data_IF_527086304128
#
_entry.id   IF_527086304128
#
_cell.length_a   1.000
_cell.length_b   1.000
_cell.length_c   1.000
_cell.angle_alpha   90.00
_cell.angle_beta   90.00
_cell.angle_gamma   90.00
#
_symmetry.space_group_name_H-M   'P 1'
#
loop_
_entity.id
_entity.type
_entity.pdbx_description
1 polymer ?
#
# COMPACT_ATOMS: atom_id res chain seq x y z
N UNK A 1 19.07 10.57 20.70
CA UNK A 1 18.54 11.17 19.23
C UNK A 1 18.38 12.63 19.52
N UNK A 2 19.31 13.50 18.95
CA UNK A 2 19.21 15.05 19.22
C UNK A 2 17.59 15.58 18.92
N UNK A 3 16.82 16.45 19.05
CA UNK A 3 15.50 17.36 18.66
C UNK A 3 16.04 18.17 16.89
N UNK A 4 17.04 18.55 17.15
CA UNK A 4 17.56 19.13 15.87
C UNK A 4 17.46 18.61 14.61
N UNK A 5 17.24 17.50 14.60
CA UNK A 5 17.16 16.72 13.00
C UNK A 5 15.63 16.47 12.78
N UNK A 6 14.71 17.16 13.57
CA UNK A 6 13.05 17.08 13.27
C UNK A 6 12.38 17.94 12.58
N UNK A 7 12.78 19.05 12.45
CA UNK A 7 12.15 20.49 11.79
C UNK A 7 12.30 20.35 9.74
N UNK A 8 12.86 18.79 9.54
CA UNK A 8 12.89 18.25 8.20
C UNK A 8 12.25 17.61 7.66
N UNK A 9 11.04 17.07 8.22
CA UNK A 9 10.04 16.16 7.92
C UNK A 9 9.17 16.81 7.18
N UNK A 10 9.60 17.34 5.86
CA UNK A 10 8.38 17.94 5.07
C UNK A 10 7.62 16.71 5.04
N UNK A 11 6.16 16.90 5.16
CA UNK A 11 5.37 16.13 4.65
C UNK A 11 5.12 15.70 3.24
N UNK A 12 6.12 15.17 2.96
CA UNK A 12 6.02 15.16 1.23
C UNK A 12 4.77 14.31 0.96
N UNK A 13 3.66 14.79 0.86
CA UNK A 13 2.73 13.90 -0.02
C UNK A 13 3.45 13.33 -1.69
N UNK A 14 3.68 11.92 -0.86
CA UNK A 14 3.69 11.37 -2.15
C UNK A 14 1.83 11.39 -2.97
N UNK A 15 1.53 12.77 -3.57
CA UNK A 15 0.87 12.67 -4.87
C UNK A 15 1.22 11.10 -5.20
N UNK A 16 0.31 9.90 -4.98
CA UNK A 16 0.51 9.03 -6.13
C UNK A 16 0.72 8.82 -7.55
N UNK A 17 2.11 9.34 -8.05
CA UNK A 17 2.44 9.46 -9.36
C UNK A 17 1.91 8.38 -10.35
N UNK A 18 0.71 8.40 -10.24
CA UNK A 18 0.23 7.41 -10.97
C UNK A 18 0.24 7.74 -12.74
N UNK A 19 1.16 8.16 -13.30
CA UNK A 19 1.60 8.64 -14.78
C UNK A 19 0.51 7.89 -15.51
N UNK A 20 -0.51 8.43 -15.89
CA UNK A 20 -1.50 7.95 -17.06
C UNK A 20 -0.64 8.54 -18.10
N UNK A 21 -0.35 6.81 -18.68
CA UNK A 21 -0.28 6.96 -19.88
C UNK A 21 -1.38 6.04 -20.51
N UNK A 22 -2.53 6.80 -21.02
CA UNK A 22 -3.99 6.17 -21.37
C UNK A 22 -3.77 5.67 -22.81
N UNK A 23 -3.89 4.36 -23.08
CA UNK A 23 -4.53 3.93 -24.04
C UNK A 23 -6.09 3.09 -24.39
N UNK A 24 -6.95 3.51 -24.87
CA UNK A 24 -8.56 2.90 -24.41
C UNK A 24 -9.08 1.69 -24.78
N UNK A 25 -10.29 1.75 -24.47
CA UNK A 25 -11.61 0.94 -24.67
C UNK A 25 -11.93 -0.33 -24.12
N UNK A 26 -13.28 0.15 -22.94
CA UNK A 26 -13.85 -1.31 -22.82
C UNK A 26 -14.95 -1.13 -21.96
N UNK A 27 -16.17 -0.17 -22.59
CA UNK A 27 -17.46 -0.14 -21.55
C UNK A 27 -17.78 -1.18 -21.35
N UNK A 28 -18.25 -1.25 -19.80
CA UNK A 28 -19.00 -2.49 -19.08
C UNK A 28 -19.50 -1.26 -18.10
N UNK A 29 -20.76 -1.23 -18.33
CA UNK A 29 -22.23 -0.52 -17.59
C UNK A 29 -21.81 -1.51 -16.09
N UNK A 30 -22.03 -0.99 -15.00
CA UNK A 30 -21.87 -1.26 -13.86
C UNK A 30 -21.44 -0.61 -12.85
N UNK A 31 -21.34 0.29 -11.99
CA UNK A 31 -20.98 1.29 -11.16
C UNK A 31 -21.96 2.48 -10.41
N UNK A 32 -22.26 1.97 -9.56
CA UNK A 32 -23.07 2.66 -8.19
C UNK A 32 -22.44 3.83 -8.12
N UNK A 33 -22.82 4.94 -8.13
CA UNK A 33 -22.10 6.46 -7.80
C UNK A 33 -21.15 6.47 -7.12
N UNK A 34 -20.04 7.64 -7.65
CA UNK A 34 -18.65 7.62 -6.84
C UNK A 34 -19.19 8.68 -5.30
N UNK A 35 -20.17 8.59 -5.09
CA UNK A 35 -20.79 9.89 -4.38
C UNK A 35 -20.39 9.19 -2.44
N UNK A 36 -19.79 7.97 -2.01
CA UNK A 36 -19.87 7.66 -1.03
C UNK A 36 -18.10 7.88 -0.29
N UNK A 37 -17.29 8.52 -0.94
CA UNK A 37 -15.95 8.76 -0.66
C UNK A 37 -15.90 9.74 0.50
N UNK A 38 -16.72 10.41 0.61
CA UNK A 38 -17.10 11.55 1.73
C UNK A 38 -17.68 11.36 2.71
N UNK A 39 -18.92 10.46 2.50
CA UNK A 39 -20.13 10.26 3.30
C UNK A 39 -20.07 9.80 5.08
N UNK A 40 -18.46 8.82 4.51
CA UNK A 40 -18.32 8.10 5.67
C UNK A 40 -17.28 9.49 7.19
N UNK A 41 -17.12 10.53 6.48
CA UNK A 41 -16.55 11.55 7.38
C UNK A 41 -17.57 12.40 7.74
N UNK A 42 -19.59 12.05 6.91
CA UNK A 42 -19.93 13.23 7.90
C UNK A 42 -20.63 12.97 9.30
N UNK A 43 -20.67 13.79 10.37
CA UNK A 43 -21.08 13.76 11.50
C UNK A 43 -20.28 13.45 12.22
N UNK A 44 -20.88 11.97 13.23
CA UNK A 44 -19.66 11.98 14.63
C UNK A 44 -20.11 12.29 15.87
N UNK A 45 -19.38 11.45 16.82
CA UNK A 45 -19.73 11.84 18.10
C UNK A 45 -18.91 13.16 18.84
N UNK A 46 -18.94 13.76 19.57
CA UNK A 46 -18.07 15.09 20.14
C UNK A 46 -18.75 16.21 19.46
N UNK A 47 -18.26 17.47 19.55
CA UNK A 47 -18.34 19.05 19.39
C UNK A 47 -17.72 18.67 17.85
N UNK A 48 -18.45 19.66 17.20
CA UNK A 48 -17.82 19.85 15.65
C UNK A 48 -16.46 20.06 15.18
N UNK A 49 -15.36 19.71 14.65
CA UNK A 49 -13.77 20.44 14.34
C UNK A 49 -13.94 21.07 13.01
N UNK A 50 -15.24 20.26 12.24
CA UNK A 50 -15.21 21.37 10.58
C UNK A 50 -16.33 21.41 9.96
N UNK A 51 -16.22 22.45 9.56
CA UNK A 51 -17.87 22.92 8.84
C UNK A 51 -17.41 23.29 7.41
N UNK A 52 -17.97 22.29 6.24
CA UNK A 52 -18.29 23.23 4.83
C UNK A 52 -19.14 22.88 4.28
N UNK A 53 -19.90 24.09 4.37
CA UNK A 53 -21.29 24.32 3.68
C UNK A 53 -22.74 23.28 3.92
N UNK A 54 -23.06 22.74 3.82
CA UNK A 54 -24.36 21.64 4.49
C UNK A 54 -23.16 20.20 5.13
N UNK A 55 -21.98 20.31 5.31
CA UNK A 55 -20.75 19.00 5.36
C UNK A 55 -20.69 19.43 7.01
N UNK A 56 -20.59 18.24 7.89
CA UNK A 56 -19.75 18.77 9.48
C UNK A 56 -19.25 17.45 9.99
N UNK A 57 -18.31 17.60 9.80
CA UNK A 57 -17.15 16.39 10.43
C UNK A 57 -17.05 16.65 12.09
N UNK A 58 -17.08 15.87 13.43
CA UNK A 58 -17.36 16.11 14.84
C UNK A 58 -16.12 15.79 14.76
N UNK A 59 -15.55 15.47 16.13
CA UNK A 59 -14.24 15.02 17.12
C UNK A 59 -14.05 13.08 16.59
N UNK A 60 -15.09 12.82 16.50
CA UNK A 60 -14.61 11.16 16.48
C UNK A 60 -14.25 11.20 15.13
N UNK A 61 -15.21 11.50 14.36
CA UNK A 61 -14.80 10.74 12.60
C UNK A 61 -13.27 11.58 12.11
N UNK A 62 -13.03 13.00 12.57
CA UNK A 62 -11.73 13.80 12.46
C UNK A 62 -10.58 12.92 12.85
N UNK A 63 -10.58 12.59 14.23
CA UNK A 63 -10.05 12.01 14.51
C UNK A 63 -9.55 10.86 14.09
N UNK A 64 -10.42 9.58 13.78
CA UNK A 64 -10.04 8.40 13.44
C UNK A 64 -9.80 8.76 11.79
N UNK A 65 -10.08 9.62 11.30
CA UNK A 65 -9.64 10.04 9.99
C UNK A 65 -8.24 10.74 9.46
N UNK A 66 -7.58 11.24 10.58
CA UNK A 66 -6.48 11.76 10.74
C UNK A 66 -5.70 10.36 10.99
N UNK A 67 -6.03 9.58 12.53
CA UNK A 67 -5.32 8.35 12.25
C UNK A 67 -4.67 7.27 11.28
N UNK A 68 -5.80 7.26 10.58
CA UNK A 68 -5.96 5.96 9.46
C UNK A 68 -5.01 6.92 8.57
N UNK A 69 -5.18 8.37 8.04
CA UNK A 69 -3.70 9.34 7.00
C UNK A 69 -2.82 8.66 7.67
N UNK A 70 -2.32 9.07 9.24
CA UNK A 70 -1.32 8.86 9.49
C UNK A 70 -0.49 7.30 9.05
N UNK A 71 -1.76 6.39 9.51
CA UNK A 71 -1.31 5.18 9.66
C UNK A 71 -0.85 4.46 7.82
N UNK A 72 -1.45 5.37 7.07
CA UNK A 72 -1.41 4.84 5.43
C UNK A 72 -0.05 5.84 5.10
N UNK A 73 0.38 6.80 5.67
CA UNK A 73 1.89 7.17 5.37
C UNK A 73 2.98 6.55 6.36
N UNK A 74 2.63 5.24 6.62
CA UNK A 74 3.83 4.59 7.93
C UNK A 74 4.31 5.20 8.82
N UNK A 75 2.80 5.99 9.79
CA UNK A 75 3.61 6.30 10.69
C UNK A 75 3.43 5.28 12.03
N UNK A 76 4.32 5.24 13.02
CA UNK A 76 4.87 4.23 14.28
C UNK A 76 3.75 4.41 15.17
N UNK A 77 3.24 3.31 16.02
CA UNK A 77 1.93 3.84 17.43
C UNK A 77 2.89 5.21 17.92
N UNK A 78 3.72 5.35 18.08
CA UNK A 78 4.57 6.54 18.93
C UNK A 78 4.20 7.56 18.52
N UNK A 79 4.75 7.57 16.39
CA UNK A 79 4.22 8.90 16.00
C UNK A 79 3.12 9.36 16.00
N UNK A 80 2.11 8.30 15.95
CA UNK A 80 0.18 8.18 15.84
C UNK A 80 0.30 9.26 17.45
N UNK A 81 1.00 8.90 18.75
CA UNK A 81 0.53 9.09 19.58
C UNK A 81 0.92 10.56 19.69
N UNK A 82 1.89 11.13 19.34
CA UNK A 82 2.46 12.34 19.05
C UNK A 82 1.48 12.99 18.13
N UNK A 83 1.24 12.73 16.94
CA UNK A 83 0.91 13.65 15.99
C UNK A 83 -0.43 13.68 15.76
N UNK A 84 -0.87 12.78 16.80
CA UNK A 84 -2.69 12.54 16.43
C UNK A 84 -3.39 14.02 17.44
N UNK A 85 -1.84 13.95 18.60
CA UNK A 85 -2.44 15.26 19.36
C UNK A 85 -2.05 16.34 19.32
N UNK A 86 -1.54 16.43 18.44
CA UNK A 86 -0.67 17.92 18.06
C UNK A 86 -1.70 18.93 17.52
N UNK A 87 -1.75 19.93 18.22
CA UNK A 87 -2.50 21.47 17.30
C UNK A 87 -1.89 21.51 15.99
N UNK A 88 -0.74 21.43 15.64
CA UNK A 88 -0.32 22.19 14.31
C UNK A 88 -0.83 21.04 13.32
N UNK A 89 -0.64 19.62 13.55
CA UNK A 89 -1.29 18.74 12.97
C UNK A 89 -2.32 18.72 12.51
N UNK A 90 -2.99 19.07 13.41
CA UNK A 90 -4.47 18.94 13.07
C UNK A 90 -5.07 20.00 12.53
N UNK A 91 -4.45 21.17 12.46
CA UNK A 91 -4.69 22.20 11.56
C UNK A 91 -4.13 21.82 10.24
N UNK A 92 -3.21 21.41 9.76
CA UNK A 92 -3.08 21.11 8.40
C UNK A 92 -4.01 20.54 8.20
N UNK A 93 -4.24 19.11 8.86
CA UNK A 93 -4.90 18.34 8.62
C UNK A 93 -6.37 18.66 8.12
N UNK A 94 -7.14 19.11 8.89
CA UNK A 94 -8.27 20.03 8.49
C UNK A 94 -8.11 20.80 7.37
N UNK A 95 -7.15 21.77 7.17
CA UNK A 95 -6.88 22.18 5.58
C UNK A 95 -6.93 21.46 4.53
N UNK A 96 -6.46 20.63 4.63
CA UNK A 96 -6.21 19.09 3.66
C UNK A 96 -7.73 19.31 3.45
N UNK A 97 -8.47 19.05 4.53
CA UNK A 97 -9.93 18.09 4.26
C UNK A 97 -10.82 19.13 3.72
N UNK A 98 -10.62 20.55 4.34
CA UNK A 98 -11.51 21.32 3.17
C UNK A 98 -10.96 21.54 2.20
N UNK A 99 -9.78 21.45 1.77
CA UNK A 99 -9.40 21.30 0.20
C UNK A 99 -10.01 19.86 -0.56
N UNK A 100 -10.46 18.93 -0.11
CA UNK A 100 -10.67 17.86 -0.89
C UNK A 100 -12.19 17.70 -0.72
N UNK A 101 -13.20 18.36 0.34
CA UNK A 101 -14.36 18.65 -0.02
C UNK A 101 -14.61 19.41 -0.44
N UNK A 102 -13.87 20.93 -0.67
CA UNK A 102 -14.75 21.62 -1.34
C UNK A 102 -14.38 21.36 -3.64
N UNK A 103 -12.93 20.55 -3.74
CA UNK A 103 -12.64 20.00 -4.78
C UNK A 103 -13.56 18.54 -5.37
N UNK A 104 -14.04 17.83 -4.38
CA UNK A 104 -14.79 16.69 -4.60
C UNK A 104 -16.49 17.30 -5.32
N UNK A 105 -16.37 18.33 -4.62
CA UNK A 105 -17.98 18.71 -4.46
C UNK A 105 -17.93 19.62 -6.08
N UNK A 106 -17.19 20.04 -6.13
CA UNK A 106 -17.38 20.79 -7.68
C UNK A 106 -17.11 19.76 -8.97
N UNK A 107 -16.02 18.95 -8.60
CA UNK A 107 -16.05 17.73 -9.30
C UNK A 107 -17.38 17.10 -9.33
N UNK A 108 -17.86 16.61 -8.38
CA UNK A 108 -19.50 16.15 -8.65
C UNK A 108 -20.61 16.80 -9.62
N UNK A 109 -20.57 18.46 -9.08
CA UNK A 109 -20.98 19.39 -10.08
C UNK A 109 -21.12 19.45 -11.37
N UNK A 110 -19.83 19.43 -11.65
CA UNK A 110 -19.29 19.55 -13.04
C UNK A 110 -19.33 17.79 -13.95
N UNK A 111 -20.18 17.00 -12.94
CA UNK A 111 -20.26 15.04 -13.31
C UNK A 111 -18.78 14.67 -13.90
N UNK A 112 -18.09 15.41 -13.37
CA UNK A 112 -16.69 14.30 -14.17
C UNK A 112 -16.43 13.22 -13.79
N UNK A 113 -16.66 12.38 -12.58
CA UNK A 113 -17.08 11.34 -12.31
C UNK A 113 -17.97 10.56 -12.95
N UNK A 114 -18.90 10.88 -13.49
CA UNK A 114 -19.61 10.29 -14.43
C UNK A 114 -18.93 9.90 -15.87
N UNK A 115 -17.83 10.39 -16.10
CA UNK A 115 -17.13 10.11 -17.52
C UNK A 115 -16.61 8.81 -17.38
N UNK A 116 -16.42 7.81 -18.14
CA UNK A 116 -16.04 6.88 -18.58
C UNK A 116 -14.46 6.90 -18.49
N UNK A 117 -13.72 7.70 -18.72
CA UNK A 117 -12.41 8.08 -18.50
C UNK A 117 -12.27 7.65 -16.82
N UNK A 118 -12.86 8.55 -15.97
CA UNK A 118 -12.95 8.50 -14.96
C UNK A 118 -13.72 7.08 -13.82
N UNK A 119 -14.49 6.90 -14.81
CA UNK A 119 -15.02 5.37 -14.01
C UNK A 119 -14.10 4.31 -13.89
N UNK A 120 -13.22 4.48 -15.31
CA UNK A 120 -12.72 3.24 -15.35
C UNK A 120 -11.22 3.47 -14.84
N UNK A 121 -10.70 4.60 -14.26
CA UNK A 121 -9.27 4.52 -13.98
C UNK A 121 -9.37 4.64 -11.99
N UNK A 122 -10.78 4.85 -11.72
CA UNK A 122 -11.75 4.69 -9.94
C UNK A 122 -11.91 3.45 -10.03
N UNK A 123 -11.76 2.73 -10.99
CA UNK A 123 -12.42 1.22 -11.14
C UNK A 123 -11.48 0.27 -10.77
N UNK A 124 -10.21 0.73 -11.46
CA UNK A 124 -8.77 0.25 -11.54
C UNK A 124 -7.90 0.47 -10.14
N UNK A 125 -7.77 1.53 -9.54
CA UNK A 125 -7.65 2.25 -8.87
C UNK A 125 -8.38 1.41 -7.73
N UNK A 126 -9.42 1.18 -7.07
CA UNK A 126 -10.06 0.73 -5.89
C UNK A 126 -9.90 -0.84 -6.08
N UNK A 127 -9.99 -1.69 -7.18
CA UNK A 127 -9.47 -2.88 -7.37
C UNK A 127 -8.03 -3.19 -6.63
N UNK A 128 -7.24 -2.11 -7.23
CA UNK A 128 -5.40 -2.38 -6.72
C UNK A 128 -5.44 -2.17 -5.59
N UNK A 129 -5.87 -1.05 -5.12
CA UNK A 129 -6.03 -0.82 -3.06
C UNK A 129 -6.28 -1.76 -2.18
N UNK A 130 -7.75 -1.97 -2.83
CA UNK A 130 -8.07 -2.92 -1.87
C UNK A 130 -7.02 -4.45 -1.94
N UNK A 131 -6.47 -5.17 -3.25
CA UNK A 131 -5.95 -6.11 -2.99
C UNK A 131 -4.65 -5.98 -2.21
N UNK A 132 -3.37 -4.37 -2.52
CA UNK A 132 -2.68 -4.02 -1.69
C UNK A 132 -2.92 -4.11 -0.52
N UNK A 133 -4.02 -3.43 -0.02
CA UNK A 133 -4.15 -3.39 0.99
C UNK A 133 -4.37 -4.91 2.25
N UNK A 134 -5.36 -5.58 1.57
CA UNK A 134 -5.57 -6.68 2.01
C UNK A 134 -4.24 -7.98 2.14
N UNK A 135 -3.60 -7.92 0.77
CA UNK A 135 -2.48 -8.76 1.05
C UNK A 135 -1.06 -7.85 1.95
N UNK A 136 -1.05 -6.64 1.85
CA UNK A 136 -0.39 -6.29 3.08
C UNK A 136 -0.50 -6.12 4.20
N UNK A 137 -1.67 -6.68 4.94
CA UNK A 137 -2.03 -6.74 6.24
C UNK A 137 -1.88 -8.28 6.67
N UNK A 138 -2.58 -9.45 5.41
CA UNK A 138 -2.14 -10.45 5.57
C UNK A 138 -0.23 -10.92 6.01
N UNK A 139 0.48 -9.99 5.31
CA UNK A 139 2.08 -10.15 5.10
C UNK A 139 2.38 -9.85 6.67
N UNK A 140 1.50 -8.19 7.00
CA UNK A 140 1.93 -7.73 8.74
C UNK A 140 1.71 -8.70 9.61
N UNK A 141 0.62 -9.22 9.35
CA UNK A 141 -0.25 -10.48 10.63
C UNK A 141 0.71 -11.91 10.53
N UNK A 142 0.88 -12.42 9.37
CA UNK A 142 1.85 -13.41 9.28
C UNK A 142 3.29 -12.86 9.59
N UNK A 143 3.86 -12.15 9.76
CA UNK A 143 5.07 -11.58 10.15
C UNK A 143 5.41 -11.54 11.56
N UNK A 144 4.09 -11.13 12.21
CA UNK A 144 4.47 -10.90 13.62
C UNK A 144 4.66 -12.76 14.14
N UNK A 145 4.25 -13.79 13.44
CA UNK A 145 4.19 -15.16 13.98
C UNK A 145 5.43 -16.08 13.29
N UNK A 146 6.49 -14.71 12.80
CA UNK A 146 7.58 -15.99 12.20
C UNK A 146 8.16 -15.58 13.36
N UNK A 147 8.62 -16.39 13.50
CA UNK A 147 10.13 -16.41 15.04
C UNK A 147 11.33 -15.65 14.22
N UNK A 148 11.97 -14.92 15.77
CA UNK A 148 13.34 -14.36 15.10
C UNK A 148 14.35 -15.15 14.65
N UNK A 149 15.35 -14.74 13.27
CA UNK A 149 16.14 -15.54 13.03
C UNK A 149 17.70 -15.97 14.39
N UNK A 150 17.80 -17.32 13.89
CA UNK A 150 19.28 -17.02 14.46
C UNK A 150 20.11 -16.54 13.62
N UNK A 151 21.21 -15.71 14.22
CA UNK A 151 22.48 -15.45 14.00
C UNK A 151 22.70 -16.02 12.81
N UNK A 152 23.26 -17.31 12.44
CA UNK A 152 23.37 -18.28 11.67
C UNK A 152 22.49 -18.03 10.16
N UNK A 153 21.08 -17.53 10.28
CA UNK A 153 20.09 -18.02 9.66
C UNK A 153 19.93 -16.59 8.90
N UNK A 154 20.41 -15.62 10.17
CA UNK A 154 20.07 -13.96 9.38
C UNK A 154 21.40 -13.89 8.88
N UNK A 155 22.68 -14.29 8.75
CA UNK A 155 23.43 -14.19 7.71
C UNK A 155 23.36 -14.62 6.65
N UNK A 156 22.78 -16.08 6.85
CA UNK A 156 22.81 -16.99 5.32
C UNK A 156 22.13 -15.99 4.58
N UNK A 157 20.55 -15.41 5.00
CA UNK A 157 19.83 -14.41 4.54
C UNK A 157 20.60 -13.41 3.79
N UNK A 158 21.30 -12.88 4.70
CA UNK A 158 22.21 -11.51 4.02
C UNK A 158 22.92 -11.75 2.73
N UNK A 159 23.73 -13.16 3.17
CA UNK A 159 24.45 -13.13 1.59
C UNK A 159 23.81 -13.57 0.79
N UNK A 160 22.27 -14.22 0.47
CA UNK A 160 21.56 -14.94 -0.60
C UNK A 160 21.09 -12.93 -0.90
N UNK A 161 21.13 -12.22 -0.17
CA UNK A 161 19.94 -11.27 -0.54
C UNK A 161 21.15 -10.17 -1.02
N UNK A 162 22.27 -10.42 -0.58
CA UNK A 162 23.47 -9.12 -0.53
C UNK A 162 23.24 -8.16 -1.52
N UNK A 163 22.83 -8.54 -3.05
CA UNK A 163 22.81 -7.34 -3.99
C UNK A 163 21.86 -6.94 -4.04
N UNK A 164 20.43 -7.38 -3.70
CA UNK A 164 19.36 -6.45 -3.42
C UNK A 164 19.21 -5.61 -2.12
N UNK A 165 19.95 -6.09 -1.00
CA UNK A 165 19.58 -5.83 0.02
C UNK A 165 20.82 -4.08 0.21
N UNK A 166 22.31 -4.30 -0.29
CA UNK A 166 23.10 -2.80 -1.07
C UNK A 166 22.21 -2.22 -1.72
N UNK A 167 21.47 -2.59 -3.32
CA UNK A 167 21.06 -1.69 -4.11
C UNK A 167 19.65 -1.30 -3.55
N UNK A 168 19.05 -1.65 -3.03
CA UNK A 168 17.49 -1.09 -2.17
C UNK A 168 17.81 -0.40 -1.21
N UNK A 169 18.45 -0.76 -0.04
CA UNK A 169 18.88 -0.10 1.06
C UNK A 169 20.29 0.14 1.44
N UNK A 170 21.64 0.59 0.76
CA UNK A 170 22.53 0.02 1.13
C UNK A 170 23.25 -0.71 1.94
N UNK A 171 22.56 -1.75 2.56
CA UNK A 171 23.34 -2.33 3.40
C UNK A 171 24.27 -3.23 2.89
N UNK A 172 25.58 -3.26 2.81
CA UNK A 172 26.91 -3.86 2.18
C UNK A 172 27.24 -5.00 3.17
N UNK A 173 26.83 -4.62 4.36
CA UNK A 173 27.37 -6.01 5.59
C UNK A 173 26.41 -6.18 6.38
N UNK A 174 26.83 -7.52 7.20
CA UNK A 174 26.18 -7.97 8.71
C UNK A 174 26.68 -7.60 9.60
N UNK A 175 26.54 -6.69 10.67
CA UNK A 175 26.74 -6.54 11.67
C UNK A 175 26.13 -6.01 13.20
N UNK A 176 26.64 -5.61 14.04
CA UNK A 176 25.63 -5.38 14.76
C UNK A 176 24.79 -4.25 14.63
N UNK A 177 24.87 -3.18 13.83
CA UNK A 177 23.70 -2.04 13.32
C UNK A 177 22.81 -3.00 12.73
N UNK A 178 23.17 -3.48 11.25
CA UNK A 178 22.75 -4.06 10.68
C UNK A 178 21.66 -5.24 10.32
N UNK A 179 22.02 -5.87 12.07
CA UNK A 179 21.74 -7.45 12.25
C UNK A 179 20.00 -7.14 12.64
N UNK A 180 19.28 -6.33 13.20
CA UNK A 180 17.81 -5.84 13.75
C UNK A 180 16.86 -5.47 12.54
N UNK A 181 17.67 -5.31 11.14
CA UNK A 181 16.74 -4.95 10.25
C UNK A 181 16.68 -5.53 9.24
N UNK A 182 17.92 -7.05 9.09
CA UNK A 182 18.60 -7.74 8.75
C UNK A 182 17.23 -8.75 8.95
N UNK A 183 17.34 -9.32 10.16
CA UNK A 183 16.18 -9.69 11.22
C UNK A 183 14.97 -9.53 10.48
N UNK A 184 14.23 -8.26 10.45
CA UNK A 184 12.79 -8.07 10.64
C UNK A 184 12.64 -8.30 8.88
N UNK A 185 13.81 -7.63 7.68
CA UNK A 185 13.69 -8.21 6.40
C UNK A 185 13.34 -9.80 6.38
N UNK A 186 13.99 -10.48 7.00
CA UNK A 186 14.25 -11.85 6.87
C UNK A 186 12.51 -12.62 7.53
N UNK A 187 12.07 -11.79 8.57
CA UNK A 187 10.56 -12.29 8.39
C UNK A 187 9.73 -11.60 7.66
N UNK A 188 9.34 -10.30 7.05
CA UNK A 188 8.98 -10.29 6.07
C UNK A 188 8.82 -11.24 4.69
N UNK A 189 10.41 -11.31 3.67
CA UNK A 189 10.40 -12.31 3.06
C UNK A 189 9.39 -13.54 2.95
N UNK A 190 9.57 -14.27 4.51
CA UNK A 190 9.08 -15.48 4.77
C UNK A 190 7.56 -15.43 5.03
N UNK A 191 7.01 -14.06 5.64
CA UNK A 191 5.56 -13.75 5.49
C UNK A 191 5.27 -13.66 4.29
N UNK A 192 5.87 -12.43 3.52
CA UNK A 192 5.54 -12.90 1.39
C UNK A 192 5.35 -13.98 1.62
N UNK A 193 6.65 -14.75 1.35
CA UNK A 193 6.08 -16.60 0.83
C UNK A 193 4.65 -17.36 1.35
N UNK A 194 4.38 -17.21 2.68
CA UNK A 194 3.27 -17.68 3.12
C UNK A 194 1.99 -17.03 2.58
N UNK A 195 2.09 -15.46 2.47
CA UNK A 195 0.72 -15.37 1.41
C UNK A 195 0.89 -15.84 0.06
N UNK A 196 1.99 -15.80 -0.24
CA UNK A 196 2.32 -16.45 -2.04
C UNK A 196 1.68 -17.54 -2.05
N UNK A 197 2.02 -18.34 -1.40
CA UNK A 197 1.36 -19.75 -0.93
C UNK A 197 -0.18 -20.19 -1.30
N UNK A 198 -1.02 -19.08 0.07
CA UNK A 198 -2.37 -19.03 -0.03
C UNK A 198 -2.91 -18.53 -1.20
N UNK A 199 -1.94 -17.20 -1.98
CA UNK A 199 -2.75 -16.67 -3.32
C UNK A 199 -2.85 -18.41 -3.94
N UNK A 200 -1.74 -18.89 -4.34
CA UNK A 200 -1.51 -20.01 -5.28
C UNK A 200 -2.86 -21.11 -4.75
N UNK A 201 -2.64 -21.42 -3.88
CA UNK A 201 -3.81 -22.20 -3.04
C UNK A 201 -5.08 -22.35 -3.64
N UNK A 202 -5.63 -20.36 -3.34
CA UNK A 202 -7.03 -20.27 -3.84
C UNK A 202 -7.00 -20.05 -5.36
N UNK A 203 -6.02 -19.79 -6.17
CA UNK A 203 -5.63 -20.02 -8.05
C UNK A 203 -6.09 -21.78 -8.09
N UNK A 204 -5.80 -22.58 -7.33
CA UNK A 204 -5.54 -24.25 -7.58
C UNK A 204 -6.97 -24.11 -7.32
N UNK A 205 -7.93 -24.11 -6.39
CA UNK A 205 -9.44 -24.23 -5.58
C UNK A 205 -10.20 -23.22 -6.83
N UNK A 206 -9.92 -22.42 -7.63
CA UNK A 206 -10.74 -21.69 -8.57
C UNK A 206 -10.60 -22.61 -10.01
N UNK A 207 -12.40 -22.32 -10.40
CA UNK A 207 -12.52 -22.93 -11.62
C UNK A 207 -12.11 -21.65 -12.80
N UNK A 208 -10.66 -21.45 -12.98
CA UNK A 208 -10.12 -20.92 -14.03
C UNK A 208 -10.33 -20.82 -15.60
N UNK A 209 -11.11 -19.78 -16.09
CA UNK A 209 -11.00 -20.19 -18.17
C UNK A 209 -10.06 -18.99 -18.30
N UNK A 210 -9.12 -19.33 -19.41
CA UNK A 210 -8.40 -18.53 -20.26
C UNK A 210 -9.09 -18.18 -21.78
N UNK A 211 -9.47 -17.14 -22.05
CA UNK A 211 -9.44 -17.19 -23.82
C UNK A 211 -8.42 -16.31 -24.48
N UNK A 212 -7.83 -17.68 -24.64
CA UNK A 212 -5.97 -17.25 -24.68
C UNK A 212 -6.28 -16.79 -26.73
N UNK A 213 -7.29 -17.11 -27.01
CA UNK A 213 -7.46 -16.24 -28.36
C UNK A 213 -7.70 -14.69 -28.49
N UNK A 214 -7.77 -14.37 -27.54
CA UNK A 214 -8.12 -12.66 -27.34
C UNK A 214 -7.10 -12.58 -26.78
N UNK A 215 -6.78 -13.19 -25.38
CA UNK A 215 -5.32 -12.83 -24.23
C UNK A 215 -4.11 -12.89 -25.27
N UNK A 216 -4.29 -13.52 -26.25
CA UNK A 216 -2.62 -13.72 -27.39
C UNK A 216 -1.68 -14.94 -26.36
N UNK A 217 -1.00 -15.11 -27.55
CA UNK A 217 0.35 -16.03 -26.39
C UNK A 217 1.11 -15.23 -25.34
N UNK A 218 1.49 -16.00 -24.31
CA UNK A 218 2.44 -15.17 -23.62
C UNK A 218 3.79 -15.02 -24.33
N UNK A 219 3.71 -13.77 -24.17
CA UNK A 219 5.00 -13.03 -24.58
C UNK A 219 6.68 -13.37 -23.82
N UNK A 220 7.22 -14.11 -24.49
CA UNK A 220 8.96 -14.07 -24.47
C UNK A 220 9.97 -12.52 -23.89
N UNK A 221 9.10 -11.28 -24.48
CA UNK A 221 9.78 -10.25 -24.34
C UNK A 221 9.92 -10.08 -23.05
N UNK A 222 11.39 -9.74 -22.46
CA UNK A 222 11.58 -9.28 -21.40
C UNK A 222 11.05 -7.49 -20.56
N UNK A 223 10.79 -7.91 -19.66
CA UNK A 223 9.44 -6.85 -19.16
C UNK A 223 10.40 -5.44 -19.24
N UNK A 224 9.76 -4.50 -20.22
CA UNK A 224 10.09 -3.17 -20.35
C UNK A 224 10.38 -2.46 -18.76
N UNK A 225 11.55 -1.58 -18.82
CA UNK A 225 11.40 -0.61 -17.94
C UNK A 225 10.53 0.36 -17.94
N UNK A 226 9.77 0.00 -16.60
CA UNK A 226 8.57 0.66 -16.56
C UNK A 226 7.02 -0.08 -16.19
N UNK A 227 7.34 -1.31 -16.64
CA UNK A 227 6.05 -2.23 -16.46
C UNK A 227 5.84 -2.24 -15.07
N UNK A 228 5.45 -1.20 -13.88
CA UNK A 228 5.31 -1.36 -12.46
C UNK A 228 3.91 -2.06 -12.29
N UNK A 229 2.95 -2.23 -13.52
CA UNK A 229 1.53 -2.00 -13.77
C UNK A 229 0.83 -3.47 -14.30
N UNK A 230 1.95 -4.05 -14.15
CA UNK A 230 1.60 -5.67 -14.99
C UNK A 230 1.11 -6.65 -13.76
N UNK A 231 -0.28 -7.18 -13.68
CA UNK A 231 -0.58 -7.85 -12.79
C UNK A 231 -0.14 -8.96 -12.59
N UNK A 232 1.00 -9.02 -12.50
CA UNK A 232 2.17 -9.58 -11.29
C UNK A 232 1.32 -8.76 -9.91
N UNK A 233 1.18 -9.80 -8.86
CA UNK A 233 1.16 -9.73 -7.85
C UNK A 233 2.34 -8.92 -7.19
N UNK A 234 1.92 -7.25 -6.36
CA UNK A 234 3.15 -6.76 -6.68
C UNK A 234 4.19 -7.93 -5.90
N UNK A 235 5.03 -7.79 -6.79
CA UNK A 235 6.74 -8.55 -6.45
C UNK A 235 7.08 -6.96 -6.11
N UNK A 236 7.03 -6.51 -5.03
CA UNK A 236 7.66 -5.71 -4.36
C UNK A 236 8.95 -4.67 -5.39
N UNK A 237 8.63 -3.99 -5.86
CA UNK A 237 9.27 -2.84 -6.42
C UNK A 237 9.25 -1.45 -5.30
N UNK A 238 8.13 -1.84 -4.54
CA UNK A 238 7.74 -1.16 -3.65
C UNK A 238 7.79 -1.82 -2.05
N UNK A 239 7.69 -2.93 -1.68
CA UNK A 239 7.97 -3.97 -0.50
C UNK A 239 9.39 -4.28 -0.44
N UNK A 240 10.03 -3.33 0.19
CA UNK A 240 11.77 -3.31 0.17
C UNK A 240 12.47 -4.93 0.33
N UNK A 241 11.20 -5.58 0.90
CA UNK A 241 12.08 -7.34 1.29
C UNK A 241 11.87 -7.91 0.23
N UNK A 242 11.29 -7.99 -0.99
CA UNK A 242 11.17 -8.76 -1.82
C UNK A 242 12.24 -9.60 -2.72
N UNK A 243 12.95 -10.60 -1.97
CA UNK A 243 13.75 -11.41 -3.06
C UNK A 243 13.31 -12.16 -4.38
N UNK A 244 14.48 -12.08 -5.28
CA UNK A 244 14.02 -13.05 -6.63
C UNK A 244 13.79 -14.23 -5.89
N UNK A 245 12.60 -14.81 -6.74
CA UNK A 245 12.64 -15.90 -6.14
C UNK A 245 13.39 -17.10 -7.57
N UNK A 246 14.71 -17.12 -7.35
CA UNK A 246 15.66 -17.56 -7.67
C UNK A 246 15.55 -19.54 -7.18
N UNK A 247 14.82 -20.11 -7.66
CA UNK A 247 14.80 -21.82 -7.26
C UNK A 247 14.68 -22.34 -5.97
N UNK A 248 15.05 -21.75 -4.36
CA UNK A 248 15.14 -22.33 -3.19
C UNK A 248 13.74 -21.55 -2.60
N UNK A 249 12.91 -22.72 -2.97
CA UNK A 249 12.03 -22.15 -1.65
C UNK A 249 12.69 -22.81 -0.30
N UNK A 250 12.46 -21.48 0.84
CA UNK A 250 13.37 -20.99 1.96
C UNK A 250 12.45 -22.34 2.88
N UNK A 251 11.37 -22.54 2.59
CA UNK A 251 10.16 -23.30 3.26
C UNK A 251 10.33 -24.84 2.59
N UNK A 252 10.74 -25.47 3.43
CA UNK A 252 10.57 -27.11 2.97
C UNK A 252 8.70 -27.99 2.68
N UNK A 253 8.42 -27.98 1.72
CA UNK A 253 7.13 -28.36 1.01
C UNK A 253 6.70 -29.36 2.67
N UNK A 254 6.14 -29.08 3.35
CA UNK A 254 5.17 -30.03 4.37
C UNK A 254 3.93 -30.41 3.56
N UNK A 255 3.90 -31.18 2.67
CA UNK A 255 3.04 -32.34 1.97
C UNK A 255 2.30 -32.45 3.40
N UNK A 256 0.75 -31.75 3.22
CA UNK A 256 -0.81 -32.32 4.17
C UNK A 256 -1.21 -32.18 2.85
#
# INVERSE_FOLDING_TARGET
MSLKNLKKLILIISSFSIIACSQTQGSGSGSTTSSDSLAYLKGGEGEWVLKVDDFTINQTNFSKDLEASLILQGATPEQIAMYANDATTKQIYADQLINSILLINKAEEEKFFETQEAKDFINLSIRNIKFQYYVTKLMADAAKNIPDPTPEQAQAFFEQAKQQLTQMYGITAYNTETAPYIAQLYKNAYAEQLVQRDIQDLKDKAVIERNTTVLGEASILPPQIGDTNATAIPQGTNNPAALPQQGDNLLPRTNN
#
